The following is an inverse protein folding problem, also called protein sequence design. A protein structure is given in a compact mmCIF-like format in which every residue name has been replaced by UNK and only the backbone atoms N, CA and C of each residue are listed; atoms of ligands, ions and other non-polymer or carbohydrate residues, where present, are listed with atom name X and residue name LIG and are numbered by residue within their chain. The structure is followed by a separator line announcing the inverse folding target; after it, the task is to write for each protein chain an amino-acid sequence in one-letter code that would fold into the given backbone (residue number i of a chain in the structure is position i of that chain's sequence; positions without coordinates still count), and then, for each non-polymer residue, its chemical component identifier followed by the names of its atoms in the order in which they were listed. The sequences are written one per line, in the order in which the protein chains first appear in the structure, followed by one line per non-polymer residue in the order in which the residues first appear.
data_IF_248942834620
#
_entry.id   IF_248942834620
#
_cell.length_a   1.000
_cell.length_b   1.000
_cell.length_c   1.000
_cell.angle_alpha   90.00
_cell.angle_beta   90.00
_cell.angle_gamma   90.00
#
_symmetry.space_group_name_H-M   'P 1'
#
loop_
_entity.id
_entity.type
_entity.pdbx_description
1 polymer ?
#
# COMPACT_ATOMS: atom_id res chain seq x y z
N UNK A 1 5.31 -21.16 -16.11
CA UNK A 1 5.62 -21.26 -15.08
C UNK A 1 6.00 -20.21 -14.06
N UNK A 2 5.22 -20.94 -12.71
CA UNK A 2 5.15 -19.89 -11.58
C UNK A 2 6.41 -19.19 -10.92
N UNK A 3 6.33 -18.14 -10.87
CA UNK A 3 7.66 -17.54 -10.02
C UNK A 3 7.65 -17.57 -8.48
N UNK A 4 8.18 -18.54 -8.05
CA UNK A 4 8.22 -18.51 -6.54
C UNK A 4 9.05 -17.71 -6.50
N UNK A 5 8.15 -16.91 -4.96
CA UNK A 5 9.13 -15.81 -4.78
C UNK A 5 10.45 -16.07 -3.30
N UNK A 6 11.52 -16.81 -4.19
CA UNK A 6 12.41 -16.75 -3.35
C UNK A 6 13.42 -15.78 -3.06
N UNK A 7 13.63 -15.28 -2.00
CA UNK A 7 14.50 -14.39 -1.20
C UNK A 7 15.28 -13.15 -1.81
N UNK A 8 14.32 -12.87 -2.94
CA UNK A 8 14.60 -11.60 -3.36
C UNK A 8 15.36 -10.21 -3.30
N UNK A 9 16.51 -10.28 -2.88
CA UNK A 9 17.35 -9.04 -3.17
C UNK A 9 16.15 -7.75 -3.40
N UNK A 10 15.60 -6.80 -2.45
CA UNK A 10 14.69 -5.73 -2.71
C UNK A 10 14.88 -5.15 -3.95
N UNK A 11 14.00 -5.66 -4.95
CA UNK A 11 14.11 -4.83 -6.51
C UNK A 11 12.94 -4.08 -6.29
N UNK A 12 13.82 -2.41 -6.48
CA UNK A 12 13.12 -1.31 -6.56
C UNK A 12 12.32 -1.97 -7.75
N UNK A 13 10.80 -1.32 -8.14
CA UNK A 13 10.11 -1.33 -9.25
C UNK A 13 9.31 -0.27 -9.49
N UNK A 14 10.07 0.35 -10.79
CA UNK A 14 9.31 1.55 -11.65
C UNK A 14 7.87 1.11 -12.35
N UNK A 15 7.04 1.37 -12.25
CA UNK A 15 5.15 1.15 -13.34
C UNK A 15 5.06 2.93 -13.45
N UNK A 16 3.75 2.49 -14.29
CA UNK A 16 2.92 3.69 -14.63
C UNK A 16 1.26 2.57 -14.41
N UNK A 17 -0.12 3.11 -14.08
CA UNK A 17 -0.95 2.89 -13.66
C UNK A 17 -1.82 4.22 -14.75
N UNK A 18 -2.78 3.15 -15.16
CA UNK A 18 -3.72 4.72 -15.78
C UNK A 18 -5.56 3.69 -15.54
N UNK A 19 -6.54 4.34 -15.43
CA UNK A 19 -7.56 3.72 -15.15
C UNK A 19 -8.60 5.25 -15.47
N UNK A 20 -10.16 4.99 -15.87
CA UNK A 20 -11.33 5.73 -15.81
C UNK A 20 -12.34 5.25 -14.76
N UNK A 21 -12.44 6.50 -14.06
CA UNK A 21 -13.32 6.78 -12.71
C UNK A 21 -15.02 6.34 -13.04
N UNK A 22 -15.78 6.48 -12.24
CA UNK A 22 -17.23 6.75 -12.57
C UNK A 22 -17.57 8.10 -12.84
N UNK A 23 -17.03 8.76 -12.72
CA UNK A 23 -17.16 10.53 -12.96
C UNK A 23 -16.54 10.46 -14.16
N UNK A 24 -16.11 9.60 -15.07
CA UNK A 24 -15.19 9.58 -16.98
C UNK A 24 -13.85 10.42 -16.52
N UNK A 25 -13.77 10.83 -14.94
CA UNK A 25 -11.88 11.39 -15.08
C UNK A 25 -11.11 9.88 -15.23
N UNK A 26 -9.85 10.52 -15.90
CA UNK A 26 -9.02 9.58 -16.07
C UNK A 26 -8.00 10.03 -15.25
N UNK A 27 -7.97 8.57 -14.50
CA UNK A 27 -6.44 8.36 -13.45
C UNK A 27 -5.01 7.84 -14.43
N UNK A 28 -3.96 8.80 -14.01
CA UNK A 28 -3.04 8.39 -14.36
C UNK A 28 -2.00 8.83 -13.28
N UNK A 29 -1.25 7.24 -13.28
CA UNK A 29 -0.13 7.46 -12.15
C UNK A 29 1.24 7.22 -12.83
N UNK A 30 2.07 8.33 -12.57
CA UNK A 30 3.68 7.96 -13.38
C UNK A 30 4.56 7.03 -12.70
N UNK A 31 4.08 6.84 -11.03
CA UNK A 31 4.84 5.90 -10.36
C UNK A 31 3.68 4.86 -9.32
N UNK A 32 4.21 3.40 -9.61
CA UNK A 32 3.23 2.55 -8.77
C UNK A 32 4.44 1.98 -7.75
N UNK A 33 3.94 2.16 -6.75
CA UNK A 33 4.58 1.37 -5.66
C UNK A 33 4.40 0.05 -5.40
N UNK A 34 5.52 -0.76 -6.01
CA UNK A 34 4.99 -2.48 -5.60
C UNK A 34 5.48 -2.46 -4.72
N UNK A 35 4.33 -3.83 -3.22
CA UNK A 35 5.03 -4.06 -1.64
C UNK A 35 4.56 -5.78 -2.51
N UNK A 36 6.16 -6.58 -2.90
CA UNK A 36 6.37 -7.69 -2.65
C UNK A 36 5.37 -8.41 -1.95
N UNK A 37 4.44 -9.18 -2.10
CA UNK A 37 3.39 -9.94 -1.71
C UNK A 37 2.19 -9.29 -1.07
N UNK A 38 1.94 -8.07 -1.58
CA UNK A 38 0.82 -7.27 -1.07
C UNK A 38 0.26 -7.20 -2.12
N UNK A 39 0.82 -6.48 -3.28
CA UNK A 39 0.41 -5.26 -4.46
C UNK A 39 0.74 -4.20 -4.71
N UNK A 40 0.00 -3.26 -5.38
CA UNK A 40 0.51 -2.74 -6.33
C UNK A 40 -0.54 -1.10 -5.62
N UNK A 41 0.12 -0.36 -5.31
CA UNK A 41 -0.44 1.00 -5.05
C UNK A 41 0.21 2.25 -6.22
N UNK A 42 -0.54 2.57 -6.71
CA UNK A 42 -0.68 3.96 -7.51
C UNK A 42 -1.53 4.89 -7.06
N UNK A 43 -0.82 6.16 -7.19
CA UNK A 43 -1.36 7.93 -6.73
C UNK A 43 -1.68 8.59 -8.27
N UNK A 44 -2.60 9.00 -8.22
CA UNK A 44 -3.04 9.91 -9.20
C UNK A 44 -1.99 11.20 -9.50
N UNK A 45 -1.25 11.28 -10.52
CA UNK A 45 -0.21 12.49 -10.55
C UNK A 45 -0.88 13.97 -10.88
N UNK A 46 -2.23 13.73 -10.69
CA UNK A 46 -3.05 14.95 -10.92
C UNK A 46 -3.96 15.32 -9.93
N UNK A 47 -4.07 15.07 -8.81
CA UNK A 47 -4.26 14.36 -7.26
C UNK A 47 -3.95 16.00 -7.16
N UNK A 48 -5.08 16.63 -6.90
CA UNK A 48 -5.11 17.84 -6.02
C UNK A 48 -6.13 17.76 -4.76
N UNK A 49 -5.35 17.75 -3.51
CA UNK A 49 -6.38 17.56 -2.35
C UNK A 49 -6.39 15.94 -2.24
N UNK A 50 -7.56 15.16 -1.60
CA UNK A 50 -7.64 14.16 -1.27
C UNK A 50 -7.10 13.22 -2.64
N UNK A 51 -5.76 12.82 -2.15
CA UNK A 51 -4.98 12.18 -3.51
C UNK A 51 -5.83 10.92 -4.01
N UNK A 52 -6.41 10.31 -5.32
CA UNK A 52 -6.91 9.42 -5.12
C UNK A 52 -6.43 8.31 -5.54
N UNK A 53 -6.27 7.29 -5.64
CA UNK A 53 -5.22 6.28 -5.38
C UNK A 53 -6.19 5.25 -6.02
N UNK A 54 -5.00 3.93 -6.22
CA UNK A 54 -5.85 2.70 -6.70
C UNK A 54 -4.51 1.66 -5.94
N UNK A 55 -5.32 0.97 -5.40
CA UNK A 55 -4.35 -0.06 -4.60
C UNK A 55 -5.42 -1.67 -5.60
N UNK A 56 -4.50 -2.12 -6.17
CA UNK A 56 -4.53 -3.87 -6.14
C UNK A 56 -3.64 -4.75 -5.44
N UNK A 57 -4.08 -5.33 -4.89
CA UNK A 57 -3.66 -6.96 -4.13
C UNK A 57 -3.30 -7.51 -5.41
N UNK A 58 -2.20 -8.53 -5.18
CA UNK A 58 -1.53 -9.73 -5.67
C UNK A 58 -2.10 -10.84 -5.41
N UNK A 59 -2.28 -12.16 -6.04
CA UNK A 59 -2.27 -13.47 -5.45
C UNK A 59 -0.85 -13.68 -5.16
N UNK A 60 -0.53 -14.78 -4.30
CA UNK A 60 0.49 -15.03 -3.76
C UNK A 60 1.75 -15.52 -4.87
N UNK A 61 0.70 -16.08 -5.45
CA UNK A 61 2.02 -16.64 -7.19
C UNK A 61 1.65 -15.75 -8.32
N UNK A 62 2.46 -14.62 -8.69
CA UNK A 62 1.45 -13.71 -9.49
C UNK A 62 2.19 -14.78 -11.13
N UNK A 63 0.96 -15.01 -12.17
CA UNK A 63 1.29 -15.55 -13.03
C UNK A 63 0.42 -15.21 -14.01
N UNK A 64 0.31 -15.43 -15.24
CA UNK A 64 -0.49 -15.00 -16.66
C UNK A 64 -1.90 -15.56 -16.70
N UNK A 65 -2.78 -15.13 -16.45
CA UNK A 65 -4.30 -15.44 -16.05
C UNK A 65 -4.96 -14.70 -15.93
N UNK A 66 -6.28 -14.72 -15.56
CA UNK A 66 -7.50 -14.06 -15.21
C UNK A 66 -7.67 -14.83 -13.76
N UNK A 67 -8.02 -13.42 -13.21
CA UNK A 67 -7.90 -13.66 -11.23
C UNK A 67 -9.46 -12.80 -11.29
N UNK A 68 -10.45 -13.22 -10.29
CA UNK A 68 -11.69 -12.26 -9.71
C UNK A 68 -11.16 -11.35 -8.59
N UNK A 69 -11.47 -10.19 -8.91
CA UNK A 69 -11.36 -9.60 -7.75
C UNK A 69 -12.78 -9.45 -6.56
N UNK A 70 -12.37 -10.03 -5.54
CA UNK A 70 -13.25 -10.08 -4.80
C UNK A 70 -13.76 -9.32 -3.11
N UNK A 71 -14.96 -9.30 -2.78
CA UNK A 71 -15.13 -8.50 -1.37
C UNK A 71 -14.07 -9.07 -0.64
N UNK A 72 -13.90 -8.04 0.26
CA UNK A 72 -12.26 -8.21 0.83
C UNK A 72 -12.89 -9.43 2.26
N UNK A 73 -12.19 -9.98 2.72
CA UNK A 73 -11.99 -11.53 3.21
C UNK A 73 -11.80 -12.12 2.40
N UNK A 74 -12.85 -12.20 1.22
CA UNK A 74 -13.22 -13.38 0.57
C UNK A 74 -12.63 -13.75 -0.43
N UNK A 75 -11.61 -13.52 -0.60
CA UNK A 75 -10.63 -13.62 -2.15
C UNK A 75 -9.23 -13.16 -2.07
N UNK A 76 -8.58 -14.11 -3.08
CA UNK A 76 -6.84 -13.98 -2.85
C UNK A 76 -6.64 -12.21 -3.66
N UNK A 77 -7.29 -11.91 -4.60
CA UNK A 77 -7.18 -10.35 -4.94
C UNK A 77 -8.22 -9.44 -4.26
N UNK A 78 -7.60 -8.00 -4.45
CA UNK A 78 -8.06 -7.34 -3.39
C UNK A 78 -7.90 -6.01 -4.31
N UNK A 79 -9.14 -5.24 -4.27
CA UNK A 79 -8.81 -3.72 -5.09
C UNK A 79 -9.56 -2.37 -4.15
N UNK A 80 -8.79 -1.26 -4.44
CA UNK A 80 -9.41 -0.92 -3.10
C UNK A 80 -8.73 0.77 -4.07
N UNK A 81 -10.40 1.66 -4.70
CA UNK A 81 -10.01 3.03 -4.70
C UNK A 81 -10.50 3.91 -3.43
N UNK A 82 -9.03 4.48 -3.40
CA UNK A 82 -9.29 5.96 -1.95
C UNK A 82 -9.17 7.32 -2.95
N UNK A 83 -10.38 7.72 -2.55
CA UNK A 83 -11.02 8.66 -2.96
C UNK A 83 -11.93 9.07 -1.53
N UNK A 84 -12.32 10.48 -1.37
CA UNK A 84 -12.77 11.01 -0.26
C UNK A 84 -14.45 9.43 -0.21
N UNK A 85 -14.90 9.23 0.46
CA UNK A 85 -15.72 8.28 -0.25
C UNK A 85 -15.92 7.95 -0.96
N UNK A 86 -14.92 6.63 -1.08
CA UNK A 86 -14.61 5.35 -1.79
C UNK A 86 -13.93 4.64 -0.83
N UNK A 87 -14.18 3.12 -1.14
CA UNK A 87 -13.86 2.05 -0.39
C UNK A 87 -13.24 1.19 -1.19
N UNK A 88 -13.19 -0.67 -0.91
CA UNK A 88 -12.74 -1.50 -1.02
C UNK A 88 -13.44 -2.25 -2.13
N UNK A 89 -13.19 -2.56 -3.54
CA UNK A 89 -13.97 -3.47 -4.21
C UNK A 89 -14.87 -4.64 -3.98
N UNK A 90 -15.82 -4.60 -4.45
CA UNK A 90 -17.12 -5.76 -4.29
C UNK A 90 -17.12 -6.62 -5.46
N UNK A 91 -16.22 -6.74 -6.59
CA UNK A 91 -15.72 -7.23 -7.13
C UNK A 91 -15.48 -6.92 -8.78
N UNK A 92 -14.61 -7.60 -9.44
CA UNK A 92 -14.07 -6.95 -10.84
C UNK A 92 -13.08 -8.43 -11.39
N UNK A 93 -11.91 -7.69 -11.99
CA UNK A 93 -10.94 -8.44 -12.44
C UNK A 93 -9.47 -7.80 -12.95
N UNK A 94 -8.75 -8.85 -12.25
CA UNK A 94 -7.24 -8.59 -13.04
C UNK A 94 -7.25 -9.76 -13.97
N UNK A 95 -6.28 -8.94 -14.90
CA UNK A 95 -6.01 -9.55 -16.25
C UNK A 95 -4.03 -9.65 -16.08
N UNK A 96 -3.65 -10.74 -15.84
CA UNK A 96 -1.99 -10.37 -16.33
C UNK A 96 -1.95 -11.22 -17.41
N UNK A 97 -1.48 -9.68 -18.16
CA UNK A 97 -1.10 -10.28 -19.54
C UNK A 97 0.05 -10.87 -19.86
N UNK A 98 0.82 -10.21 -18.96
CA UNK A 98 2.75 -11.05 -19.30
C UNK A 98 3.22 -11.16 -17.83
N UNK A 99 4.21 -11.72 -18.20
CA UNK A 99 5.22 -11.77 -16.71
C UNK A 99 6.36 -12.09 -17.47
N UNK A 100 7.69 -11.42 -17.63
CA UNK A 100 8.65 -11.79 -18.24
C UNK A 100 9.68 -12.23 -17.91
N UNK A 101 10.61 -12.89 -18.01
CA UNK A 101 11.82 -13.63 -17.26
C UNK A 101 12.68 -12.40 -16.33
N UNK A 102 12.38 -11.04 -16.75
CA UNK A 102 13.00 -10.21 -16.51
C UNK A 102 12.14 -9.47 -14.85
N UNK A 103 11.11 -10.19 -14.86
CA UNK A 103 9.95 -9.63 -13.34
C UNK A 103 9.29 -8.31 -13.80
N UNK A 104 9.48 -8.16 -15.36
CA UNK A 104 8.19 -7.05 -15.67
C UNK A 104 7.03 -7.65 -15.55
N UNK A 105 5.98 -6.92 -15.13
CA UNK A 105 4.82 -6.98 -15.34
C UNK A 105 3.59 -6.80 -15.76
N UNK A 106 2.87 -6.89 -16.55
CA UNK A 106 1.60 -6.08 -17.26
C UNK A 106 0.52 -6.48 -16.85
N UNK A 107 -0.51 -5.50 -16.87
CA UNK A 107 -2.01 -6.43 -16.79
C UNK A 107 -2.91 -5.35 -16.91
N UNK A 108 -4.24 -5.63 -17.09
CA UNK A 108 -5.79 -4.86 -17.00
C UNK A 108 -5.90 -5.30 -15.87
N UNK A 109 -6.85 -4.23 -15.72
CA UNK A 109 -8.03 -4.30 -14.68
C UNK A 109 -9.42 -4.03 -14.69
N UNK A 110 -10.50 -3.75 -13.88
CA UNK A 110 -11.91 -3.50 -13.59
C UNK A 110 -12.08 -3.66 -12.48
N UNK A 111 -12.94 -2.84 -11.59
CA UNK A 111 -13.57 -3.22 -10.50
C UNK A 111 -14.64 -2.24 -10.23
N UNK A 112 -15.49 -2.69 -9.35
CA UNK A 112 -16.52 -1.94 -8.76
C UNK A 112 -16.91 -1.88 -7.41
N UNK A 113 -17.09 -1.32 -6.48
CA UNK A 113 -17.51 -1.28 -5.39
C UNK A 113 -18.42 -0.25 -4.89
N UNK A 114 -19.05 0.01 -3.48
CA UNK A 114 -19.98 1.38 -2.91
C UNK A 114 -18.98 1.70 -1.81
N UNK A 115 -19.70 3.12 -1.71
CA UNK A 115 -18.85 3.77 -1.06
C UNK A 115 -19.18 4.06 0.85
N UNK A 116 -19.35 4.86 1.61
CA UNK A 116 -20.20 4.39 2.78
C UNK A 116 -20.87 4.87 3.02
N UNK A 117 -21.95 5.52 1.91
CA UNK A 117 -23.11 6.20 1.92
C UNK A 117 -24.29 4.93 0.95
N UNK A 118 -23.41 3.57 0.55
CA UNK A 118 -23.86 2.82 -0.25
C UNK A 118 -23.82 3.44 -2.20
N UNK A 119 -23.31 4.37 -2.07
CA UNK A 119 -23.29 5.31 -3.75
C UNK A 119 -22.49 4.25 -4.71
N UNK A 120 -22.58 3.31 -5.27
CA UNK A 120 -22.04 2.80 -6.10
C UNK A 120 -20.76 3.76 -7.12
N UNK A 121 -19.69 2.53 -7.31
CA UNK A 121 -18.46 3.25 -7.82
C UNK A 121 -18.17 2.30 -8.94
N UNK A 122 -17.39 2.14 -10.19
CA UNK A 122 -17.00 1.45 -10.68
C UNK A 122 -15.24 1.98 -11.08
N UNK A 123 -14.47 1.54 -11.57
CA UNK A 123 -13.24 2.06 -11.98
C UNK A 123 -13.04 0.88 -13.12
N UNK A 124 -13.00 1.20 -14.71
CA UNK A 124 -12.90 0.68 -15.69
C UNK A 124 -11.87 1.22 -16.35
N UNK A 125 -11.09 0.23 -17.24
CA UNK A 125 -9.94 0.72 -18.84
C UNK A 125 -8.81 0.78 -17.44
N UNK A 126 -8.56 -0.39 -16.62
CA UNK A 126 -7.13 -0.13 -15.69
C UNK A 126 -6.62 -0.79 -16.61
N UNK A 127 -5.34 -0.16 -16.08
CA UNK A 127 -3.66 -1.07 -16.96
C UNK A 127 -2.56 -0.35 -15.98
N UNK A 128 -1.84 -1.69 -15.65
CA UNK A 128 -0.43 -1.20 -15.53
C UNK A 128 1.21 -1.61 -15.94
N UNK A 129 1.66 -1.17 -15.93
CA UNK A 129 2.79 -2.25 -16.15
C UNK A 129 3.75 -1.80 -15.37
N UNK A 130 4.44 -2.88 -14.31
CA UNK A 130 5.99 -2.96 -13.47
C UNK A 130 7.45 -3.18 -13.84
N UNK A 131 8.00 -2.92 -13.63
CA UNK A 131 9.59 -3.20 -13.92
C UNK A 131 10.12 -3.17 -13.30
N UNK A 132 11.22 -4.12 -13.07
CA UNK A 132 12.35 -4.55 -12.00
C UNK A 132 13.00 -3.13 -12.37
N UNK A 133 13.84 -2.11 -11.52
CA UNK A 133 14.46 -1.17 -11.83
C UNK A 133 15.97 -1.46 -11.14
N UNK A 134 17.11 -0.84 -11.42
CA UNK A 134 18.22 -1.13 -10.31
C UNK A 134 17.64 -0.04 -9.02
N UNK A 135 17.57 -0.70 -7.92
CA UNK A 135 17.42 -0.21 -6.43
C UNK A 135 18.78 0.83 -6.26
N UNK A 136 18.80 1.95 -6.31
CA UNK A 136 19.83 2.90 -5.99
C UNK A 136 20.78 2.54 -4.93
N UNK A 137 21.60 1.85 -4.48
CA UNK A 137 22.39 1.38 -3.67
C UNK A 137 22.43 2.59 -2.78
N UNK A 138 21.49 2.34 -1.47
CA UNK A 138 21.92 3.52 -0.74
C UNK A 138 21.66 2.56 0.41
N UNK A 139 22.48 3.09 1.68
CA UNK A 139 23.49 2.35 2.81
C UNK A 139 21.76 1.05 3.04
N UNK A 140 21.45 0.56 3.74
CA UNK A 140 20.60 -0.27 4.36
C UNK A 140 19.81 0.58 5.78
N UNK A 141 18.65 0.88 5.63
CA UNK A 141 18.64 1.65 6.45
C UNK A 141 17.97 1.05 7.66
N UNK A 142 18.33 1.33 9.26
CA UNK A 142 17.94 1.10 10.25
C UNK A 142 16.19 1.32 10.53
N UNK A 143 15.41 0.51 10.50
CA UNK A 143 14.32 1.22 10.72
C UNK A 143 14.02 0.45 11.76
N UNK A 144 13.33 1.09 12.40
CA UNK A 144 13.08 0.89 13.65
C UNK A 144 10.82 1.59 13.73
N UNK A 145 9.82 0.75 13.81
CA UNK A 145 8.24 0.92 14.16
C UNK A 145 7.62 0.20 15.14
N UNK A 146 6.80 0.75 15.52
CA UNK A 146 5.77 -0.10 16.67
C UNK A 146 4.84 0.94 16.78
N UNK A 147 3.40 0.24 17.20
CA UNK A 147 2.07 1.13 17.40
C UNK A 147 1.33 0.39 18.28
N UNK A 148 0.47 0.93 19.02
CA UNK A 148 -0.12 -0.14 19.76
C UNK A 148 -2.08 0.25 18.82
N UNK A 149 -2.59 -0.96 18.68
CA UNK A 149 -4.00 -1.06 18.47
C UNK A 149 -5.37 -1.78 19.22
N UNK A 150 -6.05 -0.56 19.38
CA UNK A 150 -7.44 -0.73 20.28
C UNK A 150 -8.65 -0.40 19.67
N UNK A 151 -9.47 -1.57 19.74
CA UNK A 151 -9.38 -3.01 20.63
C UNK A 151 -8.11 -4.20 19.37
N UNK A 152 -7.68 -4.94 19.83
CA UNK A 152 -6.51 -5.56 19.54
C UNK A 152 -7.17 -6.64 18.27
N UNK A 153 -6.97 -6.39 17.15
CA UNK A 153 -7.32 -6.91 15.68
C UNK A 153 -6.83 -8.36 15.77
N UNK A 154 -7.60 -9.48 15.95
CA UNK A 154 -7.34 -10.40 16.01
C UNK A 154 -6.09 -10.99 16.55
N UNK A 155 -6.21 -10.68 18.01
CA UNK A 155 -5.77 -10.79 18.84
C UNK A 155 -4.35 -10.18 19.46
N UNK A 156 -4.29 -9.56 17.97
CA UNK A 156 -2.72 -8.66 18.38
C UNK A 156 -2.78 -6.90 18.76
N UNK A 157 -2.55 -6.33 20.10
CA UNK A 157 -2.76 -5.19 20.42
C UNK A 157 -1.92 -4.37 19.95
N UNK A 158 -1.41 -4.51 18.91
CA UNK A 158 -0.24 -3.57 18.84
C UNK A 158 0.71 -4.65 17.08
N UNK A 159 1.91 -3.96 16.61
CA UNK A 159 2.85 -4.17 15.72
C UNK A 159 4.10 -3.32 16.29
N UNK A 160 5.29 -4.42 15.96
CA UNK A 160 6.68 -3.98 15.84
C UNK A 160 7.21 -4.73 14.48
N UNK A 161 7.31 -3.77 13.83
CA UNK A 161 7.78 -4.07 12.29
C UNK A 161 9.08 -4.47 12.50
N UNK A 162 9.01 -5.93 11.08
CA UNK A 162 10.11 -6.73 11.06
C UNK A 162 10.32 -6.50 9.57
N UNK A 163 9.68 -6.03 8.92
CA UNK A 163 9.73 -5.72 7.66
C UNK A 163 9.07 -4.32 6.87
N UNK A 164 10.49 -3.72 6.19
CA UNK A 164 9.66 -2.55 5.66
C UNK A 164 10.36 -2.23 4.07
N UNK A 165 9.64 -0.89 3.73
CA UNK A 165 10.05 -0.64 2.65
C UNK A 165 10.02 0.67 2.44
N UNK A 166 10.87 1.99 2.02
CA UNK A 166 11.00 3.02 1.92
C UNK A 166 11.42 3.46 0.46
N UNK A 167 10.45 4.30 0.01
CA UNK A 167 10.68 5.15 -0.73
C UNK A 167 10.93 6.25 -1.47
N UNK A 168 11.74 7.26 -1.94
CA UNK A 168 11.60 8.73 -2.36
C UNK A 168 10.94 8.83 -3.70
N UNK A 169 9.57 9.22 -3.95
CA UNK A 169 8.89 9.81 -5.17
C UNK A 169 9.76 11.27 -5.62
N UNK A 170 9.63 11.26 -7.39
CA UNK A 170 9.73 12.29 -7.57
C UNK A 170 9.38 13.53 -7.43
N UNK A 171 8.80 13.56 -6.38
CA UNK A 171 7.84 14.55 -6.24
C UNK A 171 7.67 15.01 -4.80
N UNK A 172 9.45 14.38 -3.97
CA UNK A 172 9.43 14.85 -2.55
C UNK A 172 9.02 14.07 -2.09
N UNK A 173 8.04 13.44 -1.93
CA UNK A 173 7.65 12.83 -0.75
C UNK A 173 7.97 11.47 -0.53
N UNK A 174 7.90 10.87 0.61
CA UNK A 174 8.15 9.38 0.96
C UNK A 174 7.06 8.43 1.44
N UNK A 175 7.15 7.14 0.30
CA UNK A 175 6.53 6.18 0.76
C UNK A 175 7.40 5.71 1.11
N UNK A 176 6.48 5.19 2.83
CA UNK A 176 7.09 4.08 4.12
C UNK A 176 5.78 3.18 4.26
N UNK A 177 6.14 1.87 3.78
CA UNK A 177 5.52 0.85 4.67
C UNK A 177 6.59 -0.10 5.68
N UNK A 178 5.87 -0.21 6.82
CA UNK A 178 6.94 -0.90 7.89
C UNK A 178 4.88 -2.00 8.45
N UNK A 179 5.76 -3.13 8.34
CA UNK A 179 4.67 -3.80 8.81
C UNK A 179 5.58 -5.14 9.69
N UNK A 180 5.02 -5.94 10.65
CA UNK A 180 4.99 -7.01 11.28
C UNK A 180 4.81 -8.01 10.59
N UNK A 181 5.11 -9.02 10.16
CA UNK A 181 4.93 -10.54 9.61
C UNK A 181 5.19 -11.70 10.49
N UNK A 182 6.26 -11.57 11.48
CA UNK A 182 6.44 -12.78 12.29
C UNK A 182 5.42 -12.53 13.48
N UNK A 183 5.14 -13.94 14.20
CA UNK A 183 4.43 -14.31 15.61
C UNK A 183 3.10 -13.40 15.86
N UNK A 184 2.29 -12.96 14.13
CA UNK A 184 0.94 -12.22 14.61
C UNK A 184 -0.05 -13.91 14.79
N UNK A 185 -1.18 -13.51 15.56
CA UNK A 185 -2.06 -14.03 16.02
C UNK A 185 -3.50 -13.71 14.84
N UNK A 186 -4.04 -14.85 15.29
CA UNK A 186 -5.38 -15.14 14.13
C UNK A 186 -5.57 -15.48 12.85
N UNK A 187 -4.24 -15.80 12.57
CA UNK A 187 -4.45 -16.33 11.12
C UNK A 187 -3.97 -14.98 10.07
N UNK A 188 -3.23 -13.66 10.62
CA UNK A 188 -2.94 -12.58 9.79
C UNK A 188 -1.25 -12.73 9.69
N UNK A 189 -1.47 -12.47 8.02
CA UNK A 189 -0.13 -12.65 7.44
C UNK A 189 0.35 -11.50 7.20
N UNK A 190 -0.08 -10.06 7.98
CA UNK A 190 1.14 -8.89 8.03
C UNK A 190 -0.16 -7.74 8.49
N UNK A 191 0.42 -7.18 9.71
CA UNK A 191 0.29 -6.13 10.46
C UNK A 191 0.99 -5.04 10.10
N UNK A 192 0.52 -3.72 10.37
CA UNK A 192 1.65 -1.97 10.09
C UNK A 192 1.11 -1.22 9.06
N UNK A 193 1.68 -0.19 8.90
CA UNK A 193 1.08 1.00 8.35
C UNK A 193 2.05 0.91 7.38
N UNK A 194 1.10 1.76 5.87
CA UNK A 194 1.54 2.78 5.02
C UNK A 194 1.59 4.13 5.59
N UNK A 195 2.33 5.05 4.71
CA UNK A 195 2.88 6.30 4.76
C UNK A 195 3.18 6.68 3.64
N UNK A 196 3.02 7.68 3.21
CA UNK A 196 3.45 8.56 2.18
C UNK A 196 3.01 10.28 2.79
N UNK A 197 3.99 10.68 3.00
CA UNK A 197 4.52 11.77 4.02
C UNK A 197 5.71 12.98 3.26
N UNK A 198 5.25 14.05 2.67
CA UNK A 198 6.09 15.12 2.95
C UNK A 198 7.12 15.55 3.41
N UNK A 199 8.31 16.20 3.06
CA UNK A 199 8.89 17.19 3.87
C UNK A 199 8.74 17.74 5.07
N UNK A 200 7.29 18.19 5.40
CA UNK A 200 7.05 18.77 5.98
C UNK A 200 6.43 17.44 7.55
N UNK A 201 5.98 16.53 6.73
CA UNK A 201 5.27 15.09 7.73
C UNK A 201 3.81 15.30 7.24
N UNK A 202 3.47 16.15 5.98
CA UNK A 202 2.09 16.28 5.87
C UNK A 202 1.40 14.85 5.00
N UNK A 203 0.45 14.30 5.23
CA UNK A 203 0.01 12.98 4.27
C UNK A 203 -0.78 12.24 4.29
N UNK A 204 -1.06 11.19 4.31
CA UNK A 204 -2.03 9.97 4.34
C UNK A 204 -1.65 8.90 5.36
N UNK A 205 -2.32 8.07 5.56
CA UNK A 205 -1.61 6.62 6.24
C UNK A 205 -2.92 5.70 5.32
N UNK A 206 -1.96 4.15 5.27
CA UNK A 206 -3.20 3.02 5.44
C UNK A 206 -2.74 2.41 6.87
N UNK A 207 -4.11 1.80 7.06
CA UNK A 207 -3.35 0.62 8.07
C UNK A 207 -3.09 -0.73 7.25
N UNK A 208 -2.18 -1.48 7.15
CA UNK A 208 -1.70 -2.48 6.52
C UNK A 208 -2.45 -3.92 7.42
N UNK A 209 -3.20 -4.86 6.76
CA UNK A 209 -3.43 -5.58 6.93
C UNK A 209 -3.79 -6.92 6.35
N UNK A 210 -3.01 -7.50 6.60
CA UNK A 210 -2.86 -8.93 5.31
C UNK A 210 -1.96 -8.47 3.92
N UNK A 211 -2.56 -8.69 2.47
CA UNK A 211 -2.07 -8.28 1.67
C UNK A 211 -3.39 -7.27 1.40
N UNK A 212 -3.96 -6.47 2.11
CA UNK A 212 -4.64 -4.94 2.38
C UNK A 212 -4.29 -4.05 2.64
N UNK A 213 -4.44 -2.71 2.25
CA UNK A 213 -4.47 -1.52 2.97
C UNK A 213 -5.52 -0.63 2.76
N UNK A 214 -5.85 -0.17 3.67
CA UNK A 214 -7.51 0.30 4.62
C UNK A 214 -7.40 1.87 5.06
N UNK A 215 -7.82 2.56 4.18
CA UNK A 215 -8.02 3.46 4.65
C UNK A 215 -7.88 4.30 5.82
N UNK A 216 -7.17 4.97 6.50
CA UNK A 216 -7.16 4.86 7.59
C UNK A 216 -8.44 6.93 7.82
N UNK A 217 -8.44 7.19 9.02
CA UNK A 217 -9.14 8.29 9.39
C UNK A 217 -8.57 8.95 10.91
N UNK A 218 -8.42 10.88 10.70
CA UNK A 218 -7.88 11.41 11.93
C UNK A 218 -6.57 11.03 12.30
N UNK A 219 -5.55 10.99 11.08
CA UNK A 219 -4.16 10.84 10.83
C UNK A 219 -3.64 11.98 11.30
N UNK A 220 -2.72 11.57 12.70
CA UNK A 220 -2.27 12.66 13.29
C UNK A 220 -0.42 12.17 13.33
N UNK A 221 0.27 13.42 12.75
CA UNK A 221 1.88 13.21 13.17
C UNK A 221 2.36 14.56 14.16
N UNK A 222 3.07 13.91 15.05
CA UNK A 222 3.60 14.79 15.78
C UNK A 222 5.37 14.48 16.07
N UNK A 223 5.91 15.05 16.43
CA UNK A 223 7.37 15.30 17.15
C UNK A 223 8.23 15.06 15.96
N UNK A 224 8.12 15.41 14.74
CA UNK A 224 8.38 15.05 13.38
C UNK A 224 9.89 15.44 13.23
N UNK A 225 10.89 14.68 12.82
CA UNK A 225 12.24 15.08 12.27
C UNK A 225 12.81 14.77 11.37
N UNK A 226 13.17 15.66 10.32
CA UNK A 226 13.91 15.31 8.99
C UNK A 226 15.15 15.55 8.85
N UNK A 227 16.28 14.94 8.75
CA UNK A 227 17.39 15.48 8.15
C UNK A 227 17.77 14.46 6.76
N UNK A 228 17.69 15.51 5.87
CA UNK A 228 17.82 15.14 4.22
C UNK A 228 18.87 14.00 4.43
N UNK A 229 18.90 12.74 3.97
CA UNK A 229 19.46 11.82 3.21
C UNK A 229 20.34 10.60 4.86
N UNK A 230 19.81 11.27 5.94
CA UNK A 230 20.65 11.24 7.04
C UNK A 230 19.13 10.22 8.11
N UNK A 231 18.46 10.77 8.40
CA UNK A 231 17.50 10.63 9.27
C UNK A 231 15.77 11.17 9.24
N UNK A 232 14.56 10.02 9.81
CA UNK A 232 13.33 10.83 9.74
C UNK A 232 13.43 9.97 11.27
N UNK A 233 12.07 10.55 11.63
CA UNK A 233 11.49 10.14 12.85
C UNK A 233 10.56 11.02 12.89
N UNK A 234 9.18 10.33 13.79
CA UNK A 234 7.97 10.88 14.08
C UNK A 234 7.18 9.85 14.59
N UNK A 235 6.19 10.73 15.72
CA UNK A 235 5.34 9.91 16.16
C UNK A 235 3.60 9.96 15.41
N UNK A 236 2.91 8.56 15.49
CA UNK A 236 1.59 9.36 14.46
C UNK A 236 0.61 8.23 15.14
N UNK A 237 -0.29 8.69 14.69
CA UNK A 237 -1.79 8.04 15.55
C UNK A 237 -2.88 8.47 14.09
N UNK A 238 -3.68 7.10 14.17
CA UNK A 238 -5.33 7.39 13.25
C UNK A 238 -6.15 6.38 13.79
N UNK A 239 -6.83 6.39 12.96
CA UNK A 239 -8.00 5.20 13.38
C UNK A 239 -8.52 4.75 11.90
N UNK A 240 -9.11 3.35 11.82
CA UNK A 240 -9.62 3.15 10.51
C UNK A 240 -10.50 1.79 11.02
N UNK A 241 -11.28 1.20 9.64
CA UNK A 241 -12.62 1.06 10.32
C UNK A 241 -11.77 -0.80 9.05
N UNK A 242 -12.18 -1.87 10.05
CA UNK A 242 -11.85 -3.68 9.56
C UNK A 242 -13.27 -4.30 9.92
N UNK A 243 -13.73 -5.02 8.56
CA UNK A 243 -14.30 -5.52 9.33
C UNK A 243 -15.88 -4.85 10.01
N UNK A 244 -16.07 -3.86 9.68
CA UNK A 244 -17.00 -3.04 10.70
C UNK A 244 -16.68 -2.86 11.98
N UNK A 245 -15.53 -3.23 12.31
CA UNK A 245 -14.96 -3.09 13.94
C UNK A 245 -14.14 -1.02 13.46
N UNK A 246 -14.36 -0.68 14.33
CA UNK A 246 -13.30 0.56 14.58
C UNK A 246 -12.35 0.09 14.90
N UNK A 247 -10.56 0.91 14.68
CA UNK A 247 -9.36 0.29 15.51
C UNK A 247 -9.15 1.65 15.66
N UNK A 248 -8.67 1.63 16.63
CA UNK A 248 -6.93 3.09 17.02
C UNK A 248 -5.68 2.60 17.58
N UNK A 249 -5.25 3.04 16.26
CA UNK A 249 -4.06 2.96 16.02
C UNK A 249 -3.18 4.46 17.28
N UNK A 250 -2.57 3.84 17.87
CA UNK A 250 -2.29 4.69 19.06
C UNK A 250 -0.21 4.98 19.53
N UNK A 251 0.37 5.30 20.25
CA UNK A 251 1.32 5.44 20.82
C UNK A 251 2.46 4.58 19.56
N UNK A 252 2.15 5.26 18.08
CA UNK A 252 2.63 4.43 16.65
C UNK A 252 4.54 6.05 16.97
N UNK A 253 5.77 5.07 16.55
CA UNK A 253 6.72 5.59 16.13
C UNK A 253 7.33 4.83 15.52
N UNK A 254 7.56 6.27 14.30
CA UNK A 254 8.57 5.87 13.69
C UNK A 254 9.96 6.41 13.66
N UNK A 255 10.74 5.65 13.02
CA UNK A 255 12.28 5.70 13.12
C UNK A 255 13.00 5.38 11.83
N UNK A 256 13.86 6.44 11.02
CA UNK A 256 14.93 5.62 9.96
C UNK A 256 15.86 6.32 9.73
N UNK A 257 17.02 5.44 9.99
CA UNK A 257 18.91 6.00 10.15
C UNK A 257 19.27 5.95 8.74
N UNK A 258 19.56 6.51 7.78
CA UNK A 258 20.27 5.87 6.46
C UNK A 258 21.62 6.18 6.93
N UNK A 259 22.35 6.30 7.90
CA UNK A 259 23.69 6.60 7.72
C UNK A 259 24.26 5.34 8.21
N UNK A 260 25.64 5.40 7.42
CA UNK A 260 26.75 4.10 7.25
C UNK A 260 26.57 4.08 8.84
N UNK A 261 26.82 2.47 9.04
CA UNK A 261 27.15 2.04 10.36
C UNK A 261 28.82 1.92 10.28
#
# INVERSE_FOLDING_TARGET
MNAIHTDAKQWAFTGTMQATLSSGTTFEASAIDYQPGFGILAIDDRALNDEPFIYIGFPEAIGVGSFPIEPEGQGKIRAFLGIQGKGPAKSGKLVITEVQATGAISAKFTFKGEDENGQAFEVTEGAFTISPCVALQNNHPVVAASACISPALSDNAGFVADNFNVRASNAGRRSILVTQQKDLKGGLSSLGTYLNIDSQGHGYAFAAVNQGLIATRDMIITDFRSEENARLSFDFSYSFTHNGTDYKVSDGHLEIDWRPK
#
